data_IF_746770898254
#
_entry.id   IF_746770898254
#
_cell.length_a   1.000
_cell.length_b   1.000
_cell.length_c   1.000
_cell.angle_alpha   90.00
_cell.angle_beta   90.00
_cell.angle_gamma   90.00
#
_symmetry.space_group_name_H-M   'P 1'
#
loop_
_entity.id
_entity.type
_entity.pdbx_description
1 polymer ?
#
# COMPACT_ATOMS: atom_id res chain seq x y z
N UNK A 1 4.98 -2.83 -2.74
CA UNK A 1 4.66 -1.47 -2.46
C UNK A 1 4.03 -0.57 -4.31
N UNK A 2 5.09 -0.94 -4.61
CA UNK A 2 4.26 -0.28 -6.30
C UNK A 2 3.47 -1.09 -6.58
N UNK A 3 2.78 -2.29 -6.94
CA UNK A 3 1.68 -2.86 -7.23
C UNK A 3 0.45 -2.62 -6.07
N UNK A 4 0.48 -2.22 -5.02
CA UNK A 4 -0.29 -1.78 -4.27
C UNK A 4 -0.70 0.16 -4.44
N UNK A 5 0.37 0.79 -4.62
CA UNK A 5 0.34 2.24 -5.23
C UNK A 5 -0.64 2.22 -6.14
N UNK A 6 -0.32 1.38 -7.37
CA UNK A 6 -0.96 1.40 -8.33
C UNK A 6 -2.10 1.08 -9.05
N UNK A 7 -2.52 0.09 -7.52
CA UNK A 7 -3.93 -0.85 -7.51
C UNK A 7 -4.61 0.48 -6.64
N UNK A 8 -4.32 0.98 -5.98
CA UNK A 8 -5.09 2.29 -4.71
C UNK A 8 -5.06 3.46 -5.05
N UNK A 9 -4.47 4.07 -6.24
CA UNK A 9 -4.59 5.27 -6.69
C UNK A 9 -4.89 4.72 -8.38
N UNK A 10 -4.95 3.90 -8.88
CA UNK A 10 -5.48 3.82 -10.25
C UNK A 10 -4.52 4.13 -11.00
N UNK A 11 -2.95 3.79 -10.87
CA UNK A 11 -1.77 4.16 -11.16
C UNK A 11 -1.45 5.83 -11.25
N UNK A 12 -1.70 6.39 -10.44
CA UNK A 12 -1.57 7.88 -9.62
C UNK A 12 -2.67 8.55 -10.48
N UNK A 13 -3.56 7.97 -11.20
CA UNK A 13 -4.41 8.67 -11.59
C UNK A 13 -5.52 9.40 -11.02
N UNK A 14 -5.74 8.67 -10.03
CA UNK A 14 -7.11 9.07 -8.83
C UNK A 14 -7.11 10.79 -7.86
N UNK A 15 -7.98 10.77 -8.03
CA UNK A 15 -7.49 12.40 -7.42
C UNK A 15 -7.24 12.74 -6.31
N UNK A 16 -7.25 11.81 -5.25
CA UNK A 16 -6.56 11.43 -4.38
C UNK A 16 -4.75 11.65 -4.13
N UNK A 17 -4.59 10.54 -5.19
CA UNK A 17 -2.92 10.70 -5.66
C UNK A 17 -2.55 12.09 -6.30
N UNK A 18 -3.28 13.02 -6.96
CA UNK A 18 -2.85 14.17 -8.01
C UNK A 18 -3.19 14.94 -6.98
N UNK A 19 -3.91 15.08 -6.12
CA UNK A 19 -4.45 16.33 -5.15
C UNK A 19 -4.09 16.57 -4.15
N UNK A 20 -3.38 15.25 -3.50
CA UNK A 20 -3.46 14.83 -2.10
C UNK A 20 -2.12 14.15 -1.60
N UNK A 21 -1.24 13.92 -2.84
CA UNK A 21 -0.29 13.07 -2.62
C UNK A 21 -0.47 11.48 -2.27
N UNK A 22 -1.53 11.17 -2.09
CA UNK A 22 -1.84 10.00 -1.20
C UNK A 22 -2.40 8.83 -2.32
N UNK A 23 -1.45 8.18 -2.11
CA UNK A 23 -1.56 6.79 -3.16
C UNK A 23 -2.15 5.68 -2.70
N UNK A 24 -2.52 5.47 -1.27
CA UNK A 24 -2.92 4.22 -0.49
C UNK A 24 -4.27 4.38 0.40
N UNK A 25 -4.95 5.70 -0.37
CA UNK A 25 -6.13 5.99 0.05
C UNK A 25 -6.27 6.59 2.13
N UNK A 26 -4.97 6.68 2.27
CA UNK A 26 -4.83 7.21 4.06
C UNK A 26 -5.95 7.85 4.69
N UNK A 27 -6.51 7.56 5.81
CA UNK A 27 -7.69 8.47 6.24
C UNK A 27 -6.86 8.99 7.29
N UNK A 28 -7.12 10.34 7.75
CA UNK A 28 -7.64 11.38 9.09
C UNK A 28 -8.75 11.78 9.47
N UNK A 29 -8.87 12.43 11.03
CA UNK A 29 -9.75 12.65 10.97
C UNK A 29 -10.15 13.48 11.78
N UNK A 30 -9.22 14.77 11.58
CA UNK A 30 -9.20 15.96 11.98
C UNK A 30 -10.11 16.37 10.85
N UNK A 31 -10.39 17.75 11.00
CA UNK A 31 -11.34 18.53 9.28
C UNK A 31 -9.92 19.40 8.97
N UNK A 32 -10.00 19.26 7.86
CA UNK A 32 -9.00 19.50 7.02
C UNK A 32 -7.67 19.20 6.90
N UNK A 33 -7.59 18.11 7.32
CA UNK A 33 -6.53 17.12 7.24
C UNK A 33 -5.75 16.98 6.12
N UNK A 34 -7.21 16.76 4.91
CA UNK A 34 -7.07 16.25 3.79
C UNK A 34 -7.82 16.43 2.85
N UNK A 35 -8.55 15.69 1.68
CA UNK A 35 -9.55 15.62 0.69
C UNK A 35 -11.17 15.15 1.87
N UNK A 36 -11.85 15.64 1.53
CA UNK A 36 -13.68 14.88 1.78
C UNK A 36 -13.60 14.15 0.68
N UNK A 37 -13.99 13.15 0.61
CA UNK A 37 -14.54 11.99 -0.33
C UNK A 37 -15.79 12.77 -0.73
N UNK A 38 -15.94 12.42 -2.62
CA UNK A 38 -17.09 12.80 -3.05
C UNK A 38 -18.27 12.02 -2.76
N UNK A 39 -18.03 10.55 -2.05
CA UNK A 39 -18.98 9.64 -1.81
C UNK A 39 -18.95 9.16 -0.61
N UNK A 40 -19.29 10.21 0.86
CA UNK A 40 -18.62 9.27 2.16
C UNK A 40 -19.63 9.03 2.90
N UNK A 41 -19.77 7.58 3.80
CA UNK A 41 -21.12 7.09 4.15
C UNK A 41 -21.90 8.65 4.95
N UNK A 42 -23.01 7.97 5.55
CA UNK A 42 -23.81 8.77 6.65
C UNK A 42 -23.32 9.09 7.76
N UNK A 43 -22.73 9.81 8.40
CA UNK A 43 -22.20 9.59 9.76
C UNK A 43 -20.59 9.10 9.58
N UNK A 44 -19.89 9.27 8.63
CA UNK A 44 -18.36 9.21 8.67
C UNK A 44 -17.64 10.55 9.05
N UNK A 45 -16.98 11.10 9.38
CA UNK A 45 -15.93 12.20 9.40
C UNK A 45 -15.32 12.09 8.92
N UNK A 46 -14.04 11.13 8.04
CA UNK A 46 -12.96 10.79 8.25
C UNK A 46 -12.89 11.69 6.60
N UNK A 47 -11.47 12.01 6.24
CA UNK A 47 -10.71 12.85 5.18
C UNK A 47 -9.89 11.50 4.16
N UNK A 48 -9.65 11.67 3.31
CA UNK A 48 -8.22 11.46 2.91
C UNK A 48 -6.96 12.29 3.10
N UNK A 49 -6.20 11.71 3.46
CA UNK A 49 -4.86 12.50 4.15
C UNK A 49 -4.51 13.15 2.97
N UNK A 50 -3.99 13.99 3.03
CA UNK A 50 -3.22 15.17 2.21
C UNK A 50 -1.78 15.13 3.07
N UNK A 51 -0.72 14.51 1.83
CA UNK A 51 0.82 14.55 2.19
C UNK A 51 1.71 15.90 1.05
N UNK A 52 2.45 16.40 2.00
CA UNK A 52 3.43 17.12 1.58
C UNK A 52 4.02 17.02 0.19
N UNK A 53 4.54 15.60 -0.13
CA UNK A 53 5.08 14.79 -0.52
C UNK A 53 4.64 13.61 -0.84
N UNK A 54 4.56 12.72 -2.40
CA UNK A 54 4.39 11.42 -2.89
C UNK A 54 5.04 10.53 -1.79
N UNK A 55 6.62 11.11 -1.03
CA UNK A 55 7.57 10.11 -0.42
C UNK A 55 6.54 9.99 1.28
N UNK A 56 6.04 10.97 1.52
CA UNK A 56 5.48 11.04 2.52
C UNK A 56 4.48 9.92 2.86
N UNK A 57 3.55 9.91 1.69
CA UNK A 57 2.65 8.93 1.61
C UNK A 57 2.69 7.48 1.82
N UNK A 58 4.32 7.13 0.83
CA UNK A 58 5.07 5.79 1.16
C UNK A 58 5.62 5.72 2.50
N UNK A 59 6.02 6.48 2.78
CA UNK A 59 6.51 6.08 4.53
C UNK A 59 5.72 6.23 5.62
N UNK A 60 4.29 6.81 5.17
CA UNK A 60 3.06 6.60 6.07
C UNK A 60 2.90 4.84 6.28
N UNK A 61 2.93 4.79 4.59
CA UNK A 61 1.94 3.35 4.40
C UNK A 61 3.18 2.18 4.42
N UNK A 62 4.29 2.37 4.53
CA UNK A 62 5.14 1.43 5.16
C UNK A 62 5.29 1.22 6.61
N UNK A 63 5.31 2.33 7.07
CA UNK A 63 4.92 2.69 8.97
C UNK A 63 3.75 1.52 9.20
N UNK A 64 2.67 1.85 8.52
CA UNK A 64 1.20 1.07 8.99
C UNK A 64 1.17 -0.24 8.84
N UNK A 65 1.83 -0.96 7.57
CA UNK A 65 2.28 -1.86 7.12
C UNK A 65 3.65 -2.70 8.50
N UNK A 66 4.76 -2.09 9.38
CA UNK A 66 5.80 -2.22 10.24
C UNK A 66 5.34 -2.50 11.25
N UNK A 67 4.06 -1.92 11.53
CA UNK A 67 3.46 -1.56 13.15
C UNK A 67 2.06 -2.21 13.41
N UNK A 68 1.06 -2.00 12.29
CA UNK A 68 -0.26 -2.15 12.91
C UNK A 68 0.28 -4.14 13.11
N UNK A 69 -0.78 -4.36 13.99
CA UNK A 69 -0.71 -5.88 14.14
C UNK A 69 -1.31 -6.59 13.03
N UNK A 70 -2.29 -5.99 12.04
CA UNK A 70 -3.57 -6.62 11.44
C UNK A 70 -2.19 -6.94 10.25
N UNK A 71 -0.98 -6.56 10.08
CA UNK A 71 0.08 -7.16 9.45
C UNK A 71 0.96 -7.63 9.73
N UNK A 72 0.71 -8.65 11.03
CA UNK A 72 1.88 -8.99 11.74
C UNK A 72 2.63 -10.37 10.38
N UNK A 73 1.07 -11.19 10.17
CA UNK A 73 1.74 -12.37 9.03
C UNK A 73 2.79 -11.70 8.09
N UNK A 74 2.08 -11.25 7.39
CA UNK A 74 3.11 -10.22 6.49
C UNK A 74 4.75 -10.08 7.04
N UNK A 75 4.81 -9.67 8.42
CA UNK A 75 5.99 -9.32 8.63
C UNK A 75 6.85 -10.66 9.07
N UNK A 76 6.06 -11.86 9.79
CA UNK A 76 6.63 -13.31 9.76
C UNK A 76 7.16 -13.36 8.99
N UNK A 77 6.66 -13.62 7.49
CA UNK A 77 6.67 -14.10 5.98
C UNK A 77 7.84 -12.94 5.96
N UNK A 78 8.12 -12.07 5.94
CA UNK A 78 9.73 -11.17 5.92
C UNK A 78 10.70 -11.81 6.51
N UNK A 79 10.16 -12.07 7.47
CA UNK A 79 11.18 -12.74 8.48
C UNK A 79 11.66 -14.16 8.42
N UNK A 80 11.19 -14.91 8.74
CA UNK A 80 11.53 -16.49 7.83
C UNK A 80 12.13 -16.56 6.29
N UNK A 81 11.58 -15.54 5.62
CA UNK A 81 12.30 -15.67 4.27
C UNK A 81 13.76 -15.48 4.59
N UNK A 82 13.78 -14.00 5.17
CA UNK A 82 15.69 -13.80 5.89
C UNK A 82 16.07 -14.78 6.46
N UNK A 83 15.13 -15.83 7.27
CA UNK A 83 16.13 -16.68 8.04
C UNK A 83 16.73 -17.75 7.15
N UNK A 84 16.13 -17.77 6.43
CA UNK A 84 16.14 -19.15 5.12
C UNK A 84 17.07 -18.44 4.35
N UNK A 85 17.64 -17.03 4.31
CA UNK A 85 18.61 -16.55 3.43
C UNK A 85 17.75 -16.81 1.86
N UNK A 86 16.70 -16.56 2.07
CA UNK A 86 16.39 -16.73 0.73
C UNK A 86 15.62 -15.52 -0.07
N UNK A 87 15.60 -14.85 -1.05
CA UNK A 87 15.19 -13.78 -2.15
C UNK A 87 13.88 -12.96 -1.56
N UNK A 88 14.02 -11.86 -0.56
CA UNK A 88 12.51 -11.07 -0.36
C UNK A 88 11.87 -11.18 -1.97
N UNK A 89 10.50 -11.59 -2.19
CA UNK A 89 9.84 -11.48 -3.38
C UNK A 89 8.68 -10.73 -3.16
N UNK A 90 7.85 -9.64 -3.72
CA UNK A 90 6.94 -8.97 -3.42
C UNK A 90 5.48 -10.19 -3.76
N UNK A 91 5.53 -10.80 -4.56
CA UNK A 91 5.04 -12.26 -4.87
C UNK A 91 3.92 -12.59 -3.51
N UNK A 92 5.24 -13.01 -2.76
CA UNK A 92 5.05 -14.05 -1.70
C UNK A 92 4.68 -13.44 -0.93
N UNK A 93 5.46 -12.05 -0.48
CA UNK A 93 5.14 -11.26 0.69
C UNK A 93 3.42 -10.78 0.55
N UNK A 94 3.10 -10.76 -0.40
CA UNK A 94 1.03 -10.39 -0.72
C UNK A 94 0.53 -10.97 0.13
N UNK A 95 0.84 -12.82 0.12
CA UNK A 95 0.77 -13.52 0.92
C UNK A 95 0.06 -12.64 2.59
N UNK A 96 0.81 -12.34 3.06
CA UNK A 96 0.59 -11.45 4.23
C UNK A 96 -0.54 -10.67 4.54
N UNK A 97 -1.08 -10.04 3.45
CA UNK A 97 -1.90 -9.11 3.11
C UNK A 97 -3.52 -8.77 3.67
N UNK A 98 -3.54 -10.05 3.73
CA UNK A 98 -4.91 -10.97 3.84
C UNK A 98 -5.90 -9.71 4.33
N UNK A 99 -5.50 -9.03 5.43
CA UNK A 99 -6.29 -7.98 6.39
C UNK A 99 -6.24 -6.88 5.85
N UNK A 100 -5.68 -6.17 4.44
CA UNK A 100 -5.05 -5.26 3.87
C UNK A 100 -6.66 -4.73 3.26
N UNK A 101 -7.75 -5.69 2.91
CA UNK A 101 -8.83 -5.44 1.69
C UNK A 101 -9.69 -6.21 2.28
N UNK A 102 -10.79 -5.86 2.56
CA UNK A 102 -11.94 -6.67 2.55
C UNK A 102 -12.50 -7.91 1.83
N UNK A 103 -11.85 -7.98 0.38
CA UNK A 103 -11.53 -8.64 -0.28
C UNK A 103 -10.70 -9.62 -0.03
N UNK A 104 -9.85 -10.08 0.96
CA UNK A 104 -9.37 -10.64 1.35
C UNK A 104 -8.32 -11.50 -0.04
N UNK A 105 -8.10 -12.63 0.12
CA UNK A 105 -7.48 -13.88 -0.63
C UNK A 105 -7.80 -13.21 -2.71
N UNK A 106 -9.07 -12.93 -2.40
CA UNK A 106 -9.36 -12.08 -4.21
C UNK A 106 -8.12 -10.55 -4.16
N UNK A 107 -8.26 -9.88 -3.09
CA UNK A 107 -6.76 -9.13 -3.24
C UNK A 107 -5.43 -9.29 -3.23
N UNK A 108 -4.86 -10.29 -2.68
CA UNK A 108 -3.95 -10.53 -2.76
C UNK A 108 -3.36 -11.09 -3.92
N UNK A 109 -4.49 -11.91 -4.74
CA UNK A 109 -4.35 -12.58 -6.73
C UNK A 109 -4.30 -11.76 -7.15
N UNK A 110 -5.18 -10.40 -7.41
CA UNK A 110 -4.78 -9.19 -8.18
C UNK A 110 -3.31 -8.55 -7.90
N UNK A 111 -2.98 -8.42 -6.58
CA UNK A 111 -1.45 -8.16 -6.16
C UNK A 111 -0.58 -8.65 -6.64
N UNK A 112 -0.62 -10.13 -6.45
CA UNK A 112 0.67 -10.81 -7.38
C UNK A 112 0.24 -10.65 -8.48
N UNK A 113 -0.85 -10.87 -9.05
CA UNK A 113 -1.10 -10.59 -10.78
C UNK A 113 -0.30 -9.72 -11.17
N UNK A 114 -0.56 -8.22 -10.66
CA UNK A 114 -0.08 -6.99 -11.23
C UNK A 114 1.05 -6.79 -10.75
N UNK A 115 2.13 -7.52 -10.17
CA UNK A 115 3.55 -7.25 -9.46
C UNK A 115 4.43 -8.54 -10.85
N UNK A 116 3.55 -9.49 -11.10
CA UNK A 116 3.85 -10.45 -12.53
C UNK A 116 4.16 -9.78 -13.95
N UNK A 117 2.80 -9.27 -14.42
CA UNK A 117 2.94 -9.07 -15.64
C UNK A 117 3.27 -7.41 -15.96
N UNK A 118 3.36 -6.74 -14.76
CA UNK A 118 4.10 -5.74 -14.65
C UNK A 118 6.07 -5.31 -14.73
N UNK A 119 6.41 -6.85 -14.36
CA UNK A 119 7.84 -7.24 -14.05
C UNK A 119 8.60 -6.16 -12.34
N UNK A 120 7.24 -5.77 -12.02
CA UNK A 120 7.69 -4.92 -10.55
C UNK A 120 8.83 -5.26 -9.71
N UNK A 121 9.20 -6.44 -9.62
CA UNK A 121 10.24 -7.36 -9.25
C UNK A 121 11.34 -6.71 -9.91
N UNK A 122 11.78 -6.52 -10.57
CA UNK A 122 12.98 -6.21 -11.56
C UNK A 122 13.24 -4.59 -10.91
N UNK A 123 12.20 -3.61 -11.10
CA UNK A 123 12.82 -2.18 -10.42
C UNK A 123 13.08 -2.51 -9.01
N UNK A 124 12.95 -3.20 -8.30
CA UNK A 124 13.12 -3.05 -6.87
C UNK A 124 14.61 -3.37 -6.91
N UNK A 125 15.56 -3.96 -8.09
CA UNK A 125 17.08 -3.58 -7.92
C UNK A 125 17.14 -2.35 -8.52
N UNK A 126 17.26 -2.15 -9.59
CA UNK A 126 17.67 -0.38 -9.97
C UNK A 126 17.74 0.49 -8.90
N UNK A 127 16.71 0.51 -7.88
CA UNK A 127 16.34 1.54 -7.33
C UNK A 127 17.20 1.49 -6.22
N UNK A 128 17.58 0.39 -5.38
CA UNK A 128 18.63 -0.11 -4.57
C UNK A 128 20.25 -0.21 -4.88
N UNK A 129 20.41 0.50 -5.96
CA UNK A 129 21.70 0.63 -6.87
C UNK A 129 22.15 1.25 -7.02
N UNK A 130 21.13 2.91 -6.99
CA UNK A 130 21.73 4.42 -7.05
C UNK A 130 21.50 4.92 -5.26
#
# INVERSE_FOLDING_TARGET
VLAQAANESGWGTSRFARQANNYFGMWCYQAGCGLKPRQRDAGRSHEVKRFEHTRDSVVAYLHNLNTNRAYQSLRNLRQTTRELGAPLRGVLLAEGLLAYSSRGADYIKDIQAMIITNDLEQLSFEVASQ
#
